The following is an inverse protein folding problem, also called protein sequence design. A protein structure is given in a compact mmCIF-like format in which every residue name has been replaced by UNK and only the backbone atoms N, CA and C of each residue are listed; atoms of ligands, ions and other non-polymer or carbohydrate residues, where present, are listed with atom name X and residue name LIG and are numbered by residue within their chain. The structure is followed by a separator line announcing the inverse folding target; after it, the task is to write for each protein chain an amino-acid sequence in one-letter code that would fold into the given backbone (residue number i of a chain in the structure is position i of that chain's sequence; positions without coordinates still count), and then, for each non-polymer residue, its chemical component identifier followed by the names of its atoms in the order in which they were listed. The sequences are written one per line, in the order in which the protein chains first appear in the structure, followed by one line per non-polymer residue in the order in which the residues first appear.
data_IF_397628659482
#
_entry.id   IF_397628659482
#
_cell.length_a   1.000
_cell.length_b   1.000
_cell.length_c   1.000
_cell.angle_alpha   90.00
_cell.angle_beta   90.00
_cell.angle_gamma   90.00
#
_symmetry.space_group_name_H-M   'P 1'
#
loop_
_entity.id
_entity.type
_entity.pdbx_description
1 polymer ?
#
# COMPACT_ATOMS: atom_id res chain seq x y z
N UNK A 1 14.50 -20.67 0.69
CA UNK A 1 13.05 -20.12 0.76
C UNK A 1 13.03 -19.19 0.51
N UNK A 2 13.25 -18.95 -1.07
CA UNK A 2 12.77 -17.20 -1.61
C UNK A 2 11.34 -16.62 -1.29
N UNK A 3 11.33 -15.70 -0.59
CA UNK A 3 10.16 -15.21 -0.54
C UNK A 3 9.53 -14.16 -1.90
N UNK A 4 8.28 -14.73 -1.98
CA UNK A 4 7.89 -14.30 -3.39
C UNK A 4 7.71 -12.63 -3.21
N UNK A 5 8.01 -11.63 -3.80
CA UNK A 5 8.13 -10.64 -4.17
C UNK A 5 6.66 -9.79 -4.23
N UNK A 6 5.85 -10.89 -5.11
CA UNK A 6 4.37 -10.18 -4.92
C UNK A 6 3.05 -11.13 -4.45
N UNK A 7 2.16 -11.06 -4.59
CA UNK A 7 0.84 -11.52 -4.16
C UNK A 7 0.41 -11.58 -2.49
N UNK A 8 0.61 -10.64 -1.87
CA UNK A 8 0.41 -10.19 -0.38
C UNK A 8 -1.47 -9.48 -0.44
N UNK A 9 -1.44 -8.71 -1.53
CA UNK A 9 -2.91 -8.52 -1.87
C UNK A 9 -3.95 -9.36 -2.66
N UNK A 10 -3.29 -10.90 -3.27
CA UNK A 10 -4.07 -12.03 -3.61
C UNK A 10 -4.49 -12.38 -2.75
N UNK A 11 -3.34 -12.78 -1.61
CA UNK A 11 -3.73 -13.60 -0.42
C UNK A 11 -4.49 -12.98 0.47
N UNK A 12 -4.58 -11.91 0.70
CA UNK A 12 -5.74 -10.93 1.45
C UNK A 12 -7.09 -11.23 0.88
N UNK A 13 -7.25 -11.40 -0.15
CA UNK A 13 -8.85 -11.44 -1.19
C UNK A 13 -9.03 -13.32 -1.21
N UNK A 14 -8.12 -13.60 -0.64
CA UNK A 14 -8.78 -15.32 -0.22
C UNK A 14 -9.06 -15.22 1.69
N UNK A 15 -9.47 -14.35 2.43
CA UNK A 15 -10.22 -13.89 3.05
C UNK A 15 -11.59 -14.14 3.26
N UNK A 16 -12.16 -14.97 3.92
CA UNK A 16 -13.58 -15.49 3.91
C UNK A 16 -14.83 -14.29 4.17
N UNK A 17 -14.03 -12.97 4.34
CA UNK A 17 -14.74 -12.08 5.21
C UNK A 17 -14.49 -10.53 3.98
N UNK A 18 -13.69 -10.98 2.93
CA UNK A 18 -13.70 -9.94 1.82
C UNK A 18 -14.82 -10.78 0.45
N UNK A 19 -15.06 -9.61 -0.24
CA UNK A 19 -15.58 -9.93 -1.86
C UNK A 19 -14.67 -9.83 -2.59
N UNK A 20 -14.30 -10.23 -3.02
CA UNK A 20 -12.87 -10.67 -3.87
C UNK A 20 -13.28 -9.80 -5.21
N UNK A 21 -14.48 -9.94 -5.52
CA UNK A 21 -15.18 -9.15 -7.06
C UNK A 21 -14.72 -7.81 -7.09
N UNK A 22 -15.52 -7.34 -5.65
CA UNK A 22 -15.76 -6.06 -5.53
C UNK A 22 -14.46 -5.19 -5.41
N UNK A 23 -13.30 -6.06 -4.45
CA UNK A 23 -12.25 -5.14 -4.54
C UNK A 23 -11.12 -5.32 -5.73
N UNK A 24 -11.54 -5.89 -6.49
CA UNK A 24 -10.77 -5.67 -8.08
C UNK A 24 -11.67 -5.62 -8.98
N UNK A 25 -12.99 -4.82 -8.91
CA UNK A 25 -13.65 -4.34 -10.31
C UNK A 25 -13.38 -3.31 -10.54
N UNK A 26 -12.44 -2.46 -10.23
CA UNK A 26 -11.73 -1.36 -10.89
C UNK A 26 -10.97 -1.66 -11.58
N UNK A 27 -10.37 -2.83 -11.62
CA UNK A 27 -9.20 -2.83 -12.61
C UNK A 27 -9.97 -3.19 -14.35
N UNK A 28 -11.44 -3.68 -14.04
CA UNK A 28 -11.96 -3.79 -15.22
C UNK A 28 -12.80 -2.45 -15.80
N UNK A 29 -13.27 -1.58 -14.71
CA UNK A 29 -14.08 -0.53 -15.21
C UNK A 29 -13.74 0.39 -16.42
N UNK A 30 -12.79 0.10 -16.88
CA UNK A 30 -12.16 1.27 -17.98
C UNK A 30 -12.25 2.32 -17.59
N UNK A 31 -12.06 2.94 -16.56
CA UNK A 31 -11.58 4.39 -16.16
C UNK A 31 -10.44 4.84 -15.69
N UNK A 32 -8.96 4.41 -15.47
CA UNK A 32 -8.09 4.66 -15.44
C UNK A 32 -6.79 3.92 -16.13
N UNK A 33 -5.74 4.56 -16.50
CA UNK A 33 -4.83 3.98 -17.57
C UNK A 33 -4.03 3.08 -16.63
N UNK A 34 -3.54 2.00 -17.99
CA UNK A 34 -3.12 1.03 -17.58
C UNK A 34 -1.78 0.91 -16.28
N UNK A 35 -1.24 2.18 -16.30
CA UNK A 35 0.27 2.59 -15.63
C UNK A 35 -0.45 2.94 -14.29
N UNK A 36 -1.58 3.24 -13.77
CA UNK A 36 -2.60 3.99 -12.64
C UNK A 36 -2.80 2.73 -12.36
N UNK A 37 -3.64 1.75 -12.81
CA UNK A 37 -3.57 0.55 -12.27
C UNK A 37 -2.42 -0.48 -12.01
N UNK A 38 -1.53 -0.27 -12.73
CA UNK A 38 -0.50 -0.74 -12.10
C UNK A 38 0.63 -0.22 -10.75
N UNK A 39 0.42 0.44 -11.09
CA UNK A 39 0.80 1.29 -9.68
C UNK A 39 0.16 1.18 -8.27
N UNK A 40 -1.39 1.05 -8.38
CA UNK A 40 -2.32 0.81 -7.24
C UNK A 40 -1.55 -0.80 -7.13
N UNK A 41 -1.85 -1.44 -8.31
CA UNK A 41 -1.49 -2.75 -7.63
C UNK A 41 -0.38 -3.22 -6.50
N UNK A 42 1.09 -2.65 -7.17
CA UNK A 42 2.39 -2.38 -6.76
C UNK A 42 2.15 -2.13 -5.16
N UNK A 43 1.38 -0.90 -4.99
CA UNK A 43 0.79 -0.29 -3.55
C UNK A 43 0.22 -1.43 -2.53
N UNK A 44 -0.79 -2.04 -3.33
CA UNK A 44 -1.79 -3.03 -2.58
C UNK A 44 -0.49 -4.54 -2.34
N UNK A 45 0.15 -4.75 -3.36
CA UNK A 45 1.28 -5.33 -2.59
C UNK A 45 2.30 -5.14 -1.99
N UNK A 46 1.99 -4.16 -1.73
CA UNK A 46 3.16 -3.21 -0.64
C UNK A 46 5.12 -3.63 -1.46
N UNK A 47 5.33 -3.73 -2.54
CA UNK A 47 6.39 -3.52 -3.52
C UNK A 47 6.97 -2.16 -3.80
N UNK A 48 6.21 -1.26 -3.17
CA UNK A 48 6.86 0.26 -3.58
C UNK A 48 8.40 0.02 -2.97
N UNK A 49 8.89 1.52 -3.38
CA UNK A 49 10.75 1.05 -2.94
C UNK A 49 10.50 1.97 -1.02
N UNK A 50 10.09 1.58 -0.19
CA UNK A 50 9.67 2.20 0.74
C UNK A 50 11.04 1.75 1.93
N UNK A 51 11.39 2.12 2.64
CA UNK A 51 12.79 1.74 3.42
C UNK A 51 12.59 0.11 3.93
N UNK A 52 11.45 0.15 4.63
CA UNK A 52 10.99 -1.48 5.03
C UNK A 52 10.95 -2.18 4.14
N UNK A 53 10.35 -1.59 2.60
CA UNK A 53 11.19 -2.91 1.64
C UNK A 53 12.04 -3.42 1.39
N UNK A 54 13.39 -2.03 1.53
CA UNK A 54 14.69 -2.19 1.40
C UNK A 54 15.54 -2.75 1.96
N UNK A 55 14.74 -3.10 2.94
CA UNK A 55 15.58 -3.47 4.60
C UNK A 55 15.42 -5.05 4.90
N UNK A 56 13.97 -5.12 4.18
CA UNK A 56 13.46 -6.56 4.50
C UNK A 56 13.28 -7.40 3.55
N UNK A 57 13.16 -6.87 2.32
CA UNK A 57 12.66 -7.29 1.16
C UNK A 57 14.31 -7.58 -0.08
N UNK A 58 14.87 -6.54 -0.16
CA UNK A 58 15.82 -6.33 -0.79
C UNK A 58 17.27 -6.75 0.22
N UNK A 59 17.02 -6.85 0.95
CA UNK A 59 18.18 -7.61 2.41
C UNK A 59 19.28 -6.54 1.95
N UNK A 60 18.91 -4.40 2.22
CA UNK A 60 19.97 -3.39 2.18
C UNK A 60 20.13 -3.39 3.62
N UNK A 61 21.46 -2.92 3.85
CA UNK A 61 21.99 -2.74 4.82
C UNK A 61 21.93 -1.35 5.15
N UNK A 62 20.15 -1.09 5.47
CA UNK A 62 19.83 0.62 5.77
C UNK A 62 19.07 0.61 6.73
N UNK A 63 18.86 1.32 7.48
CA UNK A 63 17.80 1.99 8.29
C UNK A 63 16.00 1.88 8.20
N UNK A 64 15.36 0.98 8.52
CA UNK A 64 13.55 0.98 8.01
C UNK A 64 12.67 2.25 8.54
N UNK A 65 13.21 2.97 9.27
CA UNK A 65 12.96 4.53 10.34
C UNK A 65 12.25 5.28 8.47
N UNK A 66 11.08 5.85 8.98
CA UNK A 66 10.46 6.57 7.93
C UNK A 66 10.85 7.86 8.08
N UNK A 67 11.20 8.47 6.75
CA UNK A 67 12.22 9.57 6.08
C UNK A 67 11.49 10.81 6.65
N UNK A 68 10.13 10.78 7.32
CA UNK A 68 9.87 12.01 7.38
C UNK A 68 9.77 12.06 9.19
N UNK A 69 8.50 10.99 9.81
CA UNK A 69 8.47 11.13 10.92
C UNK A 69 9.72 10.84 12.11
N UNK A 70 10.41 9.78 11.50
CA UNK A 70 11.49 9.21 11.59
C UNK A 70 11.29 8.27 13.48
N UNK A 71 10.11 8.24 13.66
CA UNK A 71 9.36 7.55 14.85
C UNK A 71 8.94 5.64 14.76
N UNK A 72 8.79 5.15 13.51
CA UNK A 72 8.56 3.84 12.82
C UNK A 72 9.10 3.23 12.08
N UNK A 73 9.06 2.34 11.88
CA UNK A 73 9.33 1.85 10.32
C UNK A 73 8.47 2.23 9.02
N UNK A 74 8.92 2.37 7.93
CA UNK A 74 8.39 3.16 6.87
C UNK A 74 8.16 1.89 6.12
N UNK A 75 6.63 1.68 6.26
CA UNK A 75 6.00 0.88 5.44
C UNK A 75 4.42 1.78 4.52
N UNK A 76 4.26 1.12 3.69
CA UNK A 76 3.34 1.65 2.71
C UNK A 76 2.23 2.20 3.84
N UNK A 77 1.56 1.07 4.09
CA UNK A 77 0.22 1.70 5.57
C UNK A 77 0.97 2.56 6.74
N UNK A 78 2.16 2.69 6.80
CA UNK A 78 2.83 4.33 7.65
C UNK A 78 2.62 5.06 7.14
N UNK A 79 2.94 5.25 6.03
CA UNK A 79 3.02 6.48 4.81
C UNK A 79 1.80 6.49 4.68
N UNK A 80 0.83 5.88 4.52
CA UNK A 80 -0.72 6.32 4.38
C UNK A 80 -1.61 6.45 5.61
N UNK A 81 -1.10 5.77 6.58
CA UNK A 81 -2.32 5.97 7.77
C UNK A 81 -1.78 6.75 8.89
N UNK A 82 -0.76 6.24 9.12
CA UNK A 82 -0.08 6.48 10.86
C UNK A 82 1.10 7.26 10.31
N UNK A 83 1.67 8.15 9.78
CA UNK A 83 2.78 8.92 9.90
C UNK A 83 2.39 10.32 10.25
N UNK A 84 2.65 10.67 11.27
CA UNK A 84 2.20 11.51 12.28
C UNK A 84 2.38 13.31 11.34
N UNK A 85 3.61 13.60 10.37
CA UNK A 85 3.90 14.54 9.64
C UNK A 85 2.80 14.58 8.33
N UNK A 86 2.47 13.55 7.62
CA UNK A 86 1.66 13.02 6.30
C UNK A 86 0.04 13.22 6.74
N UNK A 87 -0.29 12.76 7.88
CA UNK A 87 -1.33 12.43 8.78
C UNK A 87 -1.76 13.93 8.46
N UNK A 88 -1.63 14.54 9.20
CA UNK A 88 -1.95 16.18 10.22
C UNK A 88 -2.12 17.27 9.07
N UNK A 89 -1.34 17.23 7.51
CA UNK A 89 -1.44 18.08 6.98
C UNK A 89 -2.40 18.14 5.50
N UNK A 90 -2.83 16.97 5.19
CA UNK A 90 -3.34 16.86 4.04
C UNK A 90 -4.87 15.77 3.85
N UNK A 91 -3.99 14.66 4.67
CA UNK A 91 -5.58 13.52 4.39
C UNK A 91 -6.34 13.79 5.15
N UNK A 92 -6.94 14.93 6.06
CA UNK A 92 -8.49 14.62 7.06
C UNK A 92 -9.48 15.82 5.84
N UNK A 93 -8.44 16.65 4.35
CA UNK A 93 -9.50 16.76 4.03
C UNK A 93 -10.17 16.09 3.02
N UNK A 94 -9.22 15.30 2.83
CA UNK A 94 -9.63 13.87 1.27
C UNK A 94 -10.22 12.87 1.98
N UNK A 95 -10.81 12.70 3.09
CA UNK A 95 -11.12 11.75 3.74
C UNK A 95 -12.73 12.16 3.79
N UNK A 96 -13.22 12.86 2.30
CA UNK A 96 -15.02 12.69 1.69
C UNK A 96 -14.67 11.10 1.56
N UNK A 97 -15.84 10.70 1.81
CA UNK A 97 -15.86 8.81 1.91
C UNK A 97 -15.81 8.04 0.41
N UNK A 98 -14.72 8.31 -0.57
CA UNK A 98 -14.33 7.37 -1.38
C UNK A 98 -13.15 7.02 -2.03
N UNK A 99 -11.95 7.82 -1.38
CA UNK A 99 -10.65 6.80 -1.91
C UNK A 99 -10.25 6.03 -0.90
N UNK A 100 -10.36 5.98 0.42
CA UNK A 100 -9.30 5.02 1.61
C UNK A 100 -9.96 3.82 1.08
N UNK A 101 -10.91 3.27 0.54
CA UNK A 101 -11.47 2.29 0.79
C UNK A 101 -10.65 1.17 -0.53
N UNK A 102 -10.43 2.05 -1.39
CA UNK A 102 -9.32 1.43 -2.97
C UNK A 102 -7.78 1.14 -2.31
N UNK A 103 -7.34 1.12 -0.97
CA UNK A 103 -6.27 1.07 -0.48
C UNK A 103 -6.52 0.46 0.75
N UNK A 104 -7.42 -0.21 1.53
CA UNK A 104 -7.01 -1.20 2.82
C UNK A 104 -7.86 -2.00 2.57
N UNK A 105 -8.71 -2.53 1.06
CA UNK A 105 -8.89 -4.37 0.52
C UNK A 105 -8.27 -4.44 -0.40
#
# INVERSE_FOLDING_TARGET
MQKELHQKHPKQLENDYIHEIASIGWLVSGKLFAETKGLAIAIQDQVVFTRNYRKHIIKQNIDDSCRRCFCSSETVFHILSSCSVLVSTDYSERHKPSLILFILI
#
